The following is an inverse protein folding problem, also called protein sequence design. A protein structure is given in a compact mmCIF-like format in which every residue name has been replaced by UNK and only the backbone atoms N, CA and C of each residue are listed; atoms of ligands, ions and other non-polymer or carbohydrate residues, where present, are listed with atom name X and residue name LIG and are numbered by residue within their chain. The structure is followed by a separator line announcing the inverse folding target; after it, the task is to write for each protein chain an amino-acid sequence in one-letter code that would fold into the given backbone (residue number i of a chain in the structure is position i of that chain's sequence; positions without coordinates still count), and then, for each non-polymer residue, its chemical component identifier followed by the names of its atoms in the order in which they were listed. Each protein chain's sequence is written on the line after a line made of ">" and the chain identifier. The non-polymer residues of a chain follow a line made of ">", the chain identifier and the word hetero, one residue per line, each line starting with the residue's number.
data_IF_625583459202
#
_entry.id   IF_625583459202
#
_cell.length_a   1.000
_cell.length_b   1.000
_cell.length_c   1.000
_cell.angle_alpha   90.00
_cell.angle_beta   90.00
_cell.angle_gamma   90.00
#
_symmetry.space_group_name_H-M   'P 1'
#
loop_
_entity.id
_entity.type
_entity.pdbx_description
1 polymer ?
#
# COMPACT_ATOMS: atom_id res chain seq x y z
N UNK A 1 -15.92 20.61 -11.70
CA UNK A 1 -14.96 19.47 -10.72
C UNK A 1 -13.81 18.73 -10.97
N UNK A 2 -12.42 19.37 -10.95
CA UNK A 2 -11.32 18.73 -11.11
C UNK A 2 -11.59 17.42 -10.50
N UNK A 3 -11.89 16.06 -10.95
CA UNK A 3 -11.21 14.86 -10.18
C UNK A 3 -9.84 14.98 -10.50
N UNK A 4 -8.71 15.29 -9.33
CA UNK A 4 -7.21 15.65 -8.98
C UNK A 4 -6.94 14.03 -9.24
N UNK A 5 -6.81 13.61 -10.73
CA UNK A 5 -6.28 12.23 -11.04
C UNK A 5 -4.56 12.47 -10.25
N UNK A 6 -4.46 12.34 -9.18
CA UNK A 6 -3.30 12.13 -8.13
C UNK A 6 -3.40 11.10 -8.84
N UNK A 7 -1.58 10.90 -10.13
CA UNK A 7 -1.07 9.98 -10.37
C UNK A 7 -0.23 8.87 -9.57
N UNK A 8 -1.06 8.18 -8.98
CA UNK A 8 -1.14 7.34 -8.35
C UNK A 8 -1.49 5.70 -8.49
N UNK A 9 -0.22 5.13 -8.20
CA UNK A 9 -0.32 3.99 -8.84
C UNK A 9 -0.56 3.03 -7.32
N UNK A 10 -2.29 2.38 -6.84
CA UNK A 10 -2.41 1.27 -6.05
C UNK A 10 -1.89 -0.43 -6.27
N UNK A 11 -0.62 -0.79 -5.51
CA UNK A 11 -0.52 -2.33 -5.84
C UNK A 11 -1.04 -2.73 -4.43
N UNK A 12 -1.21 -4.01 -5.09
CA UNK A 12 -2.04 -5.12 -4.13
C UNK A 12 -1.00 -5.80 -4.02
N UNK A 13 -0.59 -6.48 -2.27
CA UNK A 13 0.42 -7.28 -2.13
C UNK A 13 0.15 -8.33 -1.18
N UNK A 14 -0.59 -9.28 -1.23
CA UNK A 14 -0.76 -10.52 -0.09
C UNK A 14 0.36 -10.69 0.76
N UNK A 15 0.07 -10.63 1.86
CA UNK A 15 1.13 -10.78 2.54
C UNK A 15 1.76 -12.03 3.36
N UNK A 16 2.49 -12.23 3.05
CA UNK A 16 3.69 -13.51 3.28
C UNK A 16 3.40 -14.30 4.21
N UNK A 17 2.70 -14.33 5.46
CA UNK A 17 2.40 -15.13 6.74
C UNK A 17 0.98 -15.42 6.83
N UNK A 18 0.53 -14.08 6.22
CA UNK A 18 -1.39 -13.86 6.24
C UNK A 18 -2.09 -13.96 5.11
N UNK A 19 -2.67 -15.35 4.57
CA UNK A 19 -3.55 -15.41 3.19
C UNK A 19 -4.24 -14.01 3.20
N UNK A 20 -4.95 -13.68 4.25
CA UNK A 20 -6.55 -12.60 4.56
C UNK A 20 -6.01 -11.42 4.53
N UNK A 21 -4.58 -11.42 4.50
CA UNK A 21 -4.14 -9.63 5.18
C UNK A 21 -3.67 -9.39 3.21
N UNK A 22 -3.88 -8.33 3.14
CA UNK A 22 -3.37 -7.79 1.70
C UNK A 22 -2.57 -6.91 2.34
N UNK A 23 -1.47 -5.78 1.82
CA UNK A 23 -0.73 -4.88 1.68
C UNK A 23 -1.47 -4.00 0.58
N UNK A 24 -1.73 -3.10 0.46
CA UNK A 24 -2.17 -1.53 -0.32
C UNK A 24 -0.89 -0.68 -0.16
N UNK A 25 -0.18 -1.14 -1.37
CA UNK A 25 0.60 0.34 -1.33
C UNK A 25 0.65 1.47 -2.53
N UNK A 26 0.34 2.74 -2.29
CA UNK A 26 -0.04 3.61 -3.16
C UNK A 26 1.49 4.32 -3.73
N UNK A 27 1.84 4.30 -4.56
CA UNK A 27 3.35 5.16 -5.09
C UNK A 27 3.14 6.10 -5.44
N UNK A 28 3.08 7.72 -5.33
CA UNK A 28 3.01 9.03 -5.72
C UNK A 28 4.02 9.38 -6.69
N UNK A 29 3.66 10.44 -7.65
CA UNK A 29 4.26 11.16 -8.70
C UNK A 29 5.94 11.39 -8.13
N UNK A 30 5.86 12.48 -7.27
CA UNK A 30 7.07 12.54 -6.31
C UNK A 30 8.06 11.46 -5.94
N UNK A 31 7.47 10.12 -5.97
CA UNK A 31 8.13 9.47 -5.44
C UNK A 31 8.20 8.87 -3.88
N UNK A 32 7.12 9.31 -3.19
CA UNK A 32 6.54 9.02 -2.05
C UNK A 32 5.48 7.86 -1.86
N UNK A 33 5.63 7.11 -1.01
CA UNK A 33 4.99 5.93 -0.55
C UNK A 33 4.20 5.51 0.60
N UNK A 34 2.84 5.24 0.11
CA UNK A 34 2.08 5.04 1.75
C UNK A 34 1.36 3.97 1.88
N UNK A 35 1.28 3.04 2.62
CA UNK A 35 0.66 2.13 2.54
C UNK A 35 -0.54 1.55 4.05
N UNK A 36 -1.40 1.07 3.57
CA UNK A 36 -2.48 0.86 4.29
C UNK A 36 -2.70 -1.00 4.14
N UNK A 37 -3.60 -1.67 5.09
CA UNK A 37 -3.88 -3.29 4.89
C UNK A 37 -5.11 -3.42 5.11
N UNK A 38 -5.40 -4.41 3.66
CA UNK A 38 -6.85 -5.09 4.08
C UNK A 38 -6.70 -6.16 5.11
N UNK A 39 -7.70 -6.64 5.80
CA UNK A 39 -7.78 -7.83 6.35
C UNK A 39 -9.29 -8.45 6.17
N UNK A 40 -8.95 -9.77 5.57
CA UNK A 40 -10.69 -10.02 5.23
C UNK A 40 -11.49 -8.95 4.48
N UNK A 41 -10.83 -8.77 3.47
CA UNK A 41 -11.64 -7.35 2.69
C UNK A 41 -12.44 -6.05 3.02
N UNK A 42 -11.73 -6.04 4.60
CA UNK A 42 -11.78 -4.69 4.98
C UNK A 42 -10.63 -3.90 5.66
N UNK A 43 -10.43 -2.91 4.75
CA UNK A 43 -9.10 -2.17 5.10
C UNK A 43 -9.35 -1.92 6.39
N UNK A 44 -7.95 -1.85 6.95
CA UNK A 44 -8.23 -1.76 8.29
C UNK A 44 -7.89 -0.66 9.24
N UNK A 45 -6.95 0.39 7.83
CA UNK A 45 -6.54 2.12 8.56
C UNK A 45 -7.66 2.89 7.92
N UNK A 46 -8.61 3.85 8.39
CA UNK A 46 -9.22 4.92 7.98
C UNK A 46 -8.15 5.69 6.86
N UNK A 47 -7.50 5.89 6.75
CA UNK A 47 -6.04 6.33 5.91
C UNK A 47 -5.09 5.58 5.79
N UNK A 48 -4.15 5.87 4.32
CA UNK A 48 -2.83 5.35 4.43
C UNK A 48 -1.72 5.89 5.08
N UNK A 49 -1.21 5.36 5.68
CA UNK A 49 0.03 5.81 6.43
C UNK A 49 1.37 6.19 5.35
N UNK A 50 2.36 6.89 5.41
CA UNK A 50 3.67 7.46 4.83
C UNK A 50 4.33 6.41 5.25
N UNK A 51 5.00 5.76 4.23
CA UNK A 51 6.07 4.84 4.20
C UNK A 51 7.31 5.07 3.65
N UNK A 52 8.05 4.27 3.72
CA UNK A 52 9.38 4.38 3.15
C UNK A 52 10.04 3.63 2.46
N UNK A 53 10.77 3.67 1.74
CA UNK A 53 11.43 2.37 0.43
C UNK A 53 11.62 1.08 0.87
N UNK A 54 12.47 1.26 2.24
CA UNK A 54 12.65 0.26 2.87
C UNK A 54 11.44 -0.48 3.45
N UNK A 55 10.62 0.12 4.24
CA UNK A 55 9.39 -0.66 4.25
C UNK A 55 8.53 -1.25 3.25
N UNK A 56 8.71 -0.26 2.30
CA UNK A 56 8.27 -1.14 0.94
C UNK A 56 8.98 -2.36 0.66
N UNK A 57 10.23 -2.35 0.63
CA UNK A 57 10.86 -3.29 0.20
C UNK A 57 11.13 -4.63 1.02
N UNK A 58 10.92 -4.34 1.95
CA UNK A 58 10.28 -5.20 3.24
C UNK A 58 9.06 -6.16 2.69
N UNK A 59 8.24 -5.78 2.37
CA UNK A 59 6.63 -6.25 2.02
C UNK A 59 6.88 -7.09 1.12
N UNK A 60 8.38 -6.70 0.23
CA UNK A 60 8.37 -7.33 -1.12
C UNK A 60 9.61 -8.50 -0.63
N UNK A 61 10.33 -8.40 -0.22
CA UNK A 61 11.31 -9.23 0.39
C UNK A 61 11.00 -10.32 0.72
N UNK A 62 10.73 -11.11 -0.56
CA UNK A 62 10.57 -12.95 0.04
C UNK A 62 11.91 -13.41 -1.25
N UNK A 63 12.70 -13.89 -0.67
CA UNK A 63 14.20 -14.61 -0.51
C UNK A 63 14.46 -15.04 0.75
#
# INVERSE_FOLDING_TARGET
>A
MRSRKNNTTLTRKVDKWNARKVWLIKRYADGHYAINQEVGGRVFYSRFQRATKAQIAAIFACC
#
